data_IF_034421351042
#
_entry.id   IF_034421351042
#
_cell.length_a   1.000
_cell.length_b   1.000
_cell.length_c   1.000
_cell.angle_alpha   90.00
_cell.angle_beta   90.00
_cell.angle_gamma   90.00
#
_symmetry.space_group_name_H-M   'P 1'
#
loop_
_entity.id
_entity.type
_entity.pdbx_description
1 polymer ?
#
# COMPACT_ATOMS: atom_id res chain seq x y z
N UNK A 1 -16.57 15.81 -18.85
CA UNK A 1 -18.01 14.77 -18.60
C UNK A 1 -17.83 13.72 -19.27
N UNK A 2 -18.12 12.55 -18.59
CA UNK A 2 -17.78 11.35 -19.74
C UNK A 2 -19.02 10.88 -20.84
N UNK A 3 -18.91 10.20 -21.85
CA UNK A 3 -20.17 9.93 -22.75
C UNK A 3 -20.70 8.61 -22.03
N UNK A 4 -21.73 8.89 -22.53
CA UNK A 4 -22.67 7.93 -22.16
C UNK A 4 -22.73 6.92 -23.20
N UNK A 5 -22.96 5.78 -22.67
CA UNK A 5 -22.69 4.44 -22.22
C UNK A 5 -24.06 3.95 -23.13
N UNK A 6 -23.70 2.95 -23.82
CA UNK A 6 -24.98 2.35 -25.01
C UNK A 6 -25.24 0.76 -25.61
N UNK A 7 -26.06 0.41 -25.70
CA UNK A 7 -25.68 -1.22 -26.25
C UNK A 7 -24.65 -1.34 -27.35
N UNK A 8 -23.96 -1.99 -27.48
CA UNK A 8 -22.66 -2.93 -28.18
C UNK A 8 -21.35 -1.77 -27.98
N UNK A 9 -21.81 -1.02 -26.79
CA UNK A 9 -20.28 -0.33 -26.34
C UNK A 9 -19.38 -1.36 -25.42
N UNK A 10 -17.87 -1.20 -25.77
CA UNK A 10 -17.57 -2.51 -25.12
C UNK A 10 -16.84 -1.93 -23.81
N UNK A 11 -16.71 -3.24 -22.93
CA UNK A 11 -16.33 -3.21 -21.76
C UNK A 11 -14.71 -3.87 -21.47
N UNK A 12 -13.95 -3.45 -20.33
CA UNK A 12 -12.92 -4.05 -20.56
C UNK A 12 -12.03 -3.78 -18.75
N UNK A 13 -11.50 -5.07 -19.08
CA UNK A 13 -10.91 -5.65 -17.71
C UNK A 13 -9.96 -5.06 -17.01
N UNK A 14 -9.17 -4.38 -16.09
CA UNK A 14 -8.04 -3.92 -15.60
C UNK A 14 -6.91 -4.74 -15.79
N UNK A 15 -5.67 -4.43 -15.80
CA UNK A 15 -4.70 -4.92 -15.48
C UNK A 15 -3.95 -4.86 -14.19
N UNK A 16 -4.84 -4.49 -13.03
CA UNK A 16 -4.42 -3.97 -11.65
C UNK A 16 -3.78 -5.53 -11.16
N UNK A 17 -4.55 -6.82 -11.21
CA UNK A 17 -3.85 -8.01 -11.16
C UNK A 17 -2.37 -8.05 -11.29
N UNK A 18 -2.11 -8.08 -12.29
CA UNK A 18 -0.26 -7.99 -12.70
C UNK A 18 0.09 -7.30 -12.11
N UNK A 19 -0.18 -6.01 -12.14
CA UNK A 19 0.29 -4.67 -11.40
C UNK A 19 0.68 -4.92 -9.99
N UNK A 20 0.01 -5.94 -9.36
CA UNK A 20 -0.37 -6.49 -7.92
C UNK A 20 1.21 -7.50 -7.69
N UNK A 21 1.38 -8.10 -8.83
CA UNK A 21 2.08 -9.01 -8.34
C UNK A 21 3.56 -8.48 -8.90
N UNK A 22 3.81 -7.34 -10.17
CA UNK A 22 5.02 -6.69 -10.15
C UNK A 22 5.14 -6.00 -8.87
N UNK A 23 4.29 -5.01 -8.37
CA UNK A 23 4.27 -4.35 -7.35
C UNK A 23 4.66 -5.44 -6.24
N UNK A 24 4.41 -6.37 -5.89
CA UNK A 24 4.94 -7.41 -4.62
C UNK A 24 5.78 -7.90 -4.48
N UNK A 25 6.61 -8.38 -6.22
CA UNK A 25 8.32 -8.86 -6.44
C UNK A 25 9.00 -7.18 -6.06
N UNK A 26 8.06 -6.19 -6.51
CA UNK A 26 9.44 -4.80 -6.25
C UNK A 26 9.00 -4.78 -4.73
N UNK A 27 8.19 -4.20 -4.18
CA UNK A 27 8.22 -4.69 -2.44
C UNK A 27 8.66 -5.34 -1.56
N UNK A 28 8.85 -6.44 -2.15
CA UNK A 28 9.15 -7.10 -1.24
C UNK A 28 10.95 -7.24 -1.16
N UNK A 29 11.36 -7.11 -2.66
CA UNK A 29 13.17 -6.30 -2.67
C UNK A 29 13.24 -4.93 -1.96
N UNK A 30 12.09 -4.07 -1.71
CA UNK A 30 12.70 -3.15 -1.06
C UNK A 30 12.49 -3.44 0.77
N UNK A 31 11.36 -4.48 0.96
CA UNK A 31 11.02 -4.83 2.39
C UNK A 31 12.59 -5.72 3.07
N UNK A 32 12.58 -6.26 1.94
CA UNK A 32 14.45 -7.34 2.28
C UNK A 32 15.22 -5.95 2.16
N UNK A 33 15.62 -5.17 1.64
CA UNK A 33 16.89 -4.59 2.02
C UNK A 33 16.60 -3.44 3.18
N UNK A 34 15.15 -3.03 3.54
CA UNK A 34 15.21 -2.54 4.53
C UNK A 34 15.37 -3.72 6.12
N UNK A 35 15.23 -4.77 5.60
CA UNK A 35 14.97 -5.45 6.73
C UNK A 35 16.38 -6.03 6.97
N UNK A 36 17.50 -6.13 5.79
CA UNK A 36 19.25 -6.38 5.84
C UNK A 36 19.67 -5.19 6.91
N UNK A 37 18.95 -3.71 6.11
CA UNK A 37 19.97 -2.86 6.88
C UNK A 37 19.20 -2.35 8.34
N UNK A 38 18.22 -3.00 8.35
CA UNK A 38 17.14 -2.68 10.12
C UNK A 38 17.85 -3.78 11.18
N UNK A 39 17.99 -5.01 10.33
CA UNK A 39 18.95 -6.15 11.03
C UNK A 39 20.55 -5.51 11.67
N UNK A 40 21.51 -5.13 10.72
CA UNK A 40 22.63 -4.69 10.97
C UNK A 40 22.31 -3.62 12.09
N UNK A 41 21.65 -2.26 11.75
CA UNK A 41 21.43 -1.12 12.85
C UNK A 41 21.22 -2.40 14.15
N UNK A 42 20.29 -2.82 14.50
CA UNK A 42 19.72 -4.00 15.43
C UNK A 42 20.69 -4.31 16.31
N UNK A 43 21.58 -5.14 15.30
CA UNK A 43 23.24 -6.10 16.09
C UNK A 43 24.08 -4.70 16.76
N UNK A 44 23.99 -3.69 15.45
CA UNK A 44 25.20 -2.30 16.55
C UNK A 44 24.47 -1.98 17.52
N UNK A 45 23.39 -2.24 17.88
CA UNK A 45 22.77 -1.36 18.63
C UNK A 45 22.84 -2.05 19.96
N UNK A 46 22.66 -3.75 19.71
CA UNK A 46 22.62 -4.19 20.76
C UNK A 46 24.32 -4.15 21.23
N UNK A 47 25.35 -4.29 20.43
CA UNK A 47 26.86 -3.89 20.55
C UNK A 47 27.14 -3.07 21.36
N UNK A 48 26.28 -1.95 20.68
CA UNK A 48 26.88 -0.41 21.36
C UNK A 48 25.54 -0.03 22.60
N UNK A 49 25.11 -1.17 23.17
CA UNK A 49 24.17 -0.89 23.99
C UNK A 49 24.86 0.18 25.75
N UNK A 50 26.39 -0.71 25.76
CA UNK A 50 27.07 0.00 26.48
C UNK A 50 27.32 0.91 26.59
N UNK A 51 27.07 2.23 25.42
CA UNK A 51 27.35 3.44 25.61
C UNK A 51 27.09 4.36 25.40
N UNK A 52 25.59 4.34 25.44
CA UNK A 52 24.45 4.65 25.28
C UNK A 52 23.89 5.27 23.87
N UNK A 53 24.61 4.94 23.18
CA UNK A 53 24.41 5.07 21.37
C UNK A 53 23.46 3.71 21.11
N UNK A 54 23.64 2.93 21.62
CA UNK A 54 22.54 1.63 21.60
C UNK A 54 21.29 1.68 21.59
N UNK A 55 20.50 2.53 22.14
CA UNK A 55 18.97 2.54 22.50
C UNK A 55 18.81 3.33 20.98
N UNK A 56 19.36 4.46 20.43
CA UNK A 56 19.46 5.21 19.60
C UNK A 56 19.42 4.35 18.04
N UNK A 57 20.27 3.32 18.17
CA UNK A 57 20.75 2.57 16.62
C UNK A 57 19.29 1.57 16.90
N UNK A 58 18.81 1.19 18.28
CA UNK A 58 17.87 -0.10 17.60
C UNK A 58 16.42 1.46 17.16
N UNK A 59 16.00 2.36 17.86
CA UNK A 59 15.12 3.22 17.78
C UNK A 59 15.37 3.30 15.87
N UNK A 60 16.60 3.47 15.55
CA UNK A 60 16.99 3.77 13.93
C UNK A 60 16.66 2.58 13.14
N UNK A 61 16.90 1.44 13.46
CA UNK A 61 16.88 -0.06 13.10
C UNK A 61 14.71 -0.12 12.98
N UNK A 62 14.30 -0.20 14.21
CA UNK A 62 12.92 -0.14 13.65
C UNK A 62 12.17 0.91 12.75
N UNK A 63 12.82 2.67 13.12
CA UNK A 63 12.44 3.50 11.56
C UNK A 63 12.59 2.77 10.24
N UNK A 64 13.72 2.50 10.36
CA UNK A 64 14.30 1.98 8.55
C UNK A 64 13.11 0.73 8.10
N UNK A 65 12.76 0.28 9.49
CA UNK A 65 12.02 -0.97 9.06
C UNK A 65 10.77 -0.75 8.63
N UNK A 66 10.13 0.36 9.36
CA UNK A 66 8.79 1.19 9.34
C UNK A 66 9.07 1.68 7.91
N UNK A 67 9.94 2.30 7.62
CA UNK A 67 10.03 4.07 6.50
C UNK A 67 10.56 2.20 4.93
N UNK A 68 11.23 1.20 5.06
CA UNK A 68 10.99 0.09 3.78
C UNK A 68 9.72 -0.18 3.84
N UNK A 69 8.43 -0.75 5.04
CA UNK A 69 7.62 -1.34 4.52
C UNK A 69 6.55 -0.52 3.99
N UNK A 70 6.70 1.14 4.33
CA UNK A 70 5.60 1.77 3.40
C UNK A 70 6.43 2.26 2.22
N UNK A 71 7.77 2.58 2.38
CA UNK A 71 8.43 2.55 0.66
C UNK A 71 7.80 1.37 -0.17
N UNK A 72 7.74 -0.12 0.03
CA UNK A 72 7.40 -1.22 -0.37
C UNK A 72 6.03 -1.29 -1.09
N UNK A 73 5.00 -0.55 0.10
CA UNK A 73 3.21 -0.47 0.04
C UNK A 73 3.34 0.28 -0.99
N UNK A 74 4.09 1.44 -1.21
CA UNK A 74 3.70 2.68 -2.07
C UNK A 74 4.71 2.17 -3.26
N UNK A 75 5.35 1.10 -3.58
CA UNK A 75 5.38 0.54 -4.53
C UNK A 75 4.45 -0.01 -5.48
N UNK A 76 3.98 -1.07 -4.40
CA UNK A 76 2.78 -1.82 -4.86
C UNK A 76 1.70 -0.83 -4.91
N UNK A 77 1.64 -0.29 -4.80
CA UNK A 77 0.47 0.61 -4.99
C UNK A 77 0.39 1.29 -6.31
N UNK A 78 1.46 2.02 -6.97
CA UNK A 78 1.81 2.41 -7.73
C UNK A 78 1.62 1.49 -8.61
N UNK A 79 2.38 0.54 -9.31
CA UNK A 79 2.60 -0.80 -9.94
C UNK A 79 0.97 -0.84 -9.95
N UNK A 80 0.16 -1.40 -9.03
CA UNK A 80 -1.42 -1.87 -8.90
C UNK A 80 -2.58 -0.34 -9.64
N UNK A 81 -1.94 0.87 -9.46
CA UNK A 81 -2.70 1.88 -10.03
C UNK A 81 -2.18 2.23 -11.35
N UNK A 82 -0.83 1.65 -12.18
CA UNK A 82 -0.57 1.62 -13.25
C UNK A 82 -1.66 0.55 -14.12
N UNK A 83 -1.56 -0.57 -13.33
CA UNK A 83 -1.91 -2.00 -13.78
C UNK A 83 -3.85 -1.24 -13.84
N UNK A 84 -4.56 -0.71 -13.34
CA UNK A 84 -5.71 -0.30 -13.44
C UNK A 84 -6.09 0.69 -14.53
N UNK A 85 -4.71 1.47 -14.66
CA UNK A 85 -5.25 2.35 -15.95
C UNK A 85 -5.04 1.84 -16.82
N UNK A 86 -4.47 0.57 -17.29
CA UNK A 86 -4.45 -0.33 -18.89
C UNK A 86 -5.67 -1.14 -18.51
N UNK A 87 -6.64 -0.84 -19.49
CA UNK A 87 -7.63 -2.00 -19.71
C UNK A 87 -7.61 -2.78 -21.46
N UNK A 88 -7.89 -3.79 -21.25
CA UNK A 88 -8.11 -4.64 -22.24
C UNK A 88 -10.01 -4.66 -22.53
N UNK A 89 -10.13 -4.60 -24.07
CA UNK A 89 -11.27 -5.14 -24.49
C UNK A 89 -11.71 -6.68 -23.58
N UNK A 90 -12.93 -6.78 -23.73
CA UNK A 90 -13.22 -8.25 -22.49
C UNK A 90 -14.90 -8.45 -22.66
N UNK A 91 -15.46 -7.94 -23.28
CA UNK A 91 -17.16 -7.67 -23.67
C UNK A 91 -17.89 -6.74 -23.96
N UNK A 92 -18.92 -6.56 -23.93
CA UNK A 92 -20.13 -5.77 -25.10
C UNK A 92 -21.24 -5.65 -23.88
N UNK A 93 -21.83 -4.60 -23.83
CA UNK A 93 -23.51 -4.20 -23.19
C UNK A 93 -24.03 -4.70 -24.27
N UNK A 94 -25.38 -5.50 -23.60
CA UNK A 94 -26.34 -6.48 -24.67
C UNK A 94 -27.38 -6.01 -24.77
N UNK A 95 -27.99 -5.25 -23.27
CA UNK A 95 -28.89 -4.45 -23.40
C UNK A 95 -28.87 -3.23 -22.62
N UNK A 96 -30.24 -2.47 -22.76
CA UNK A 96 -30.07 -0.95 -22.63
C UNK A 96 -31.67 -0.29 -22.01
N UNK A 97 -31.92 0.54 -22.25
CA UNK A 97 -33.26 1.41 -22.09
C UNK A 97 -34.33 0.80 -22.98
N UNK A 98 -35.57 0.43 -22.75
CA UNK A 98 -36.95 -0.02 -24.04
C UNK A 98 -36.97 1.13 -24.76
N UNK A 99 -37.41 2.36 -23.97
CA UNK A 99 -37.52 3.94 -24.62
C UNK A 99 -36.19 4.97 -24.77
N UNK A 100 -35.61 4.67 -24.10
CA UNK A 100 -34.42 6.07 -24.70
C UNK A 100 -33.06 5.32 -25.10
N UNK A 101 -32.78 6.56 -26.35
CA UNK A 101 -31.73 5.98 -27.41
C UNK A 101 -30.86 6.73 -27.54
N UNK A 102 -29.72 6.69 -27.49
CA UNK A 102 -28.51 7.88 -27.21
C UNK A 102 -27.64 7.66 -29.16
N UNK A 103 -27.49 8.06 -29.68
CA UNK A 103 -27.60 7.58 -31.64
C UNK A 103 -28.17 6.45 -31.89
N UNK A 104 -29.29 6.25 -31.45
CA UNK A 104 -30.26 5.33 -32.29
C UNK A 104 -30.01 3.62 -31.42
N UNK A 105 -28.89 4.06 -30.51
CA UNK A 105 -28.62 2.64 -29.54
C UNK A 105 -29.28 2.77 -28.16
N UNK A 106 -30.15 1.94 -27.55
CA UNK A 106 -30.40 2.11 -26.56
C UNK A 106 -29.14 2.14 -25.20
N UNK A 107 -29.75 2.96 -24.58
CA UNK A 107 -29.27 3.78 -23.43
C UNK A 107 -28.81 2.97 -22.35
N UNK A 108 -27.13 2.61 -22.18
CA UNK A 108 -27.02 1.75 -20.43
C UNK A 108 -27.32 2.31 -19.77
N UNK A 109 -28.05 1.07 -18.55
CA UNK A 109 -28.50 1.74 -16.81
C UNK A 109 -28.51 0.82 -16.30
N UNK A 110 -27.81 0.98 -15.40
CA UNK A 110 -27.20 0.30 -13.85
C UNK A 110 -28.10 -0.19 -13.60
N UNK A 111 -28.01 -1.61 -12.80
CA UNK A 111 -29.00 -2.88 -12.41
C UNK A 111 -29.82 -3.03 -13.41
N UNK A 112 -30.23 -2.64 -14.80
CA UNK A 112 -31.03 -3.02 -15.77
C UNK A 112 -30.39 -3.81 -16.81
N UNK A 113 -28.57 -2.68 -17.17
CA UNK A 113 -28.73 -3.42 -18.77
C UNK A 113 -27.57 -4.82 -17.90
N UNK A 114 -27.89 -5.85 -19.03
CA UNK A 114 -26.77 -7.07 -18.67
C UNK A 114 -25.56 -6.25 -19.80
N UNK A 115 -24.26 -7.25 -19.57
CA UNK A 115 -23.40 -7.20 -20.03
C UNK A 115 -22.74 -8.97 -20.30
N UNK A 116 -22.03 -8.87 -21.67
CA UNK A 116 -21.47 -9.72 -21.67
C UNK A 116 -20.27 -9.90 -21.31
N UNK A 117 -19.30 -11.00 -20.65
CA UNK A 117 -17.69 -10.75 -20.40
C UNK A 117 -17.25 -11.85 -20.69
N UNK A 118 -16.11 -12.06 -21.48
CA UNK A 118 -15.61 -13.26 -21.99
C UNK A 118 -14.58 -13.69 -20.40
N UNK A 119 -14.03 -12.90 -20.02
CA UNK A 119 -13.16 -13.35 -18.31
C UNK A 119 -13.86 -14.44 -17.32
N UNK A 120 -15.02 -13.55 -17.26
CA UNK A 120 -16.14 -14.92 -15.98
C UNK A 120 -17.20 -15.41 -16.60
N UNK A 121 -18.05 -16.43 -16.14
CA UNK A 121 -18.93 -17.20 -16.44
C UNK A 121 -20.29 -16.74 -16.04
N UNK A 122 -21.41 -16.44 -17.27
CA UNK A 122 -22.69 -15.94 -16.81
C UNK A 122 -22.51 -14.43 -17.40
N UNK A 123 -24.22 -14.36 -17.45
CA UNK A 123 -24.42 -12.37 -17.74
C UNK A 123 -24.13 -11.91 -16.70
N UNK A 124 -23.46 -10.79 -16.91
CA UNK A 124 -23.34 -9.33 -15.76
C UNK A 124 -24.03 -8.23 -16.28
N UNK A 125 -24.07 -7.60 -15.31
CA UNK A 125 -24.75 -6.15 -15.62
C UNK A 125 -24.66 -5.32 -14.77
N UNK A 126 -24.54 -3.93 -15.73
CA UNK A 126 -23.98 -2.70 -15.00
C UNK A 126 -24.66 -2.43 -13.66
N UNK A 127 -23.14 -2.25 -13.04
CA UNK A 127 -23.17 -2.00 -11.68
C UNK A 127 -23.27 -0.01 -10.76
N UNK A 128 -23.00 0.25 -11.98
CA UNK A 128 -22.65 1.66 -11.67
C UNK A 128 -23.45 2.84 -13.09
N UNK A 129 -23.69 3.91 -11.97
CA UNK A 129 -24.15 4.85 -13.00
C UNK A 129 -23.91 6.51 -12.64
N UNK A 130 -24.67 7.36 -13.28
CA UNK A 130 -24.86 8.78 -12.69
C UNK A 130 -25.47 9.17 -11.65
N UNK A 131 -25.34 9.68 -10.14
CA UNK A 131 -25.93 9.78 -8.93
C UNK A 131 -27.15 10.91 -9.47
N UNK A 132 -26.96 11.95 -10.72
CA UNK A 132 -28.18 12.65 -10.77
C UNK A 132 -28.72 12.78 -12.48
N UNK A 133 -27.89 12.30 -12.87
CA UNK A 133 -28.79 11.79 -14.47
C UNK A 133 -29.54 9.87 -14.24
N UNK A 134 -30.96 10.45 -14.51
CA UNK A 134 -31.43 8.69 -14.43
C UNK A 134 -32.64 8.43 -15.96
N UNK A 135 -32.04 7.68 -16.24
CA UNK A 135 -33.20 7.20 -17.41
C UNK A 135 -34.21 5.89 -16.56
N UNK A 136 -35.27 5.71 -17.20
CA UNK A 136 -36.29 5.19 -16.44
C UNK A 136 -35.84 4.98 -15.04
N UNK A 137 -35.92 5.95 -13.99
CA UNK A 137 -35.80 6.13 -12.77
C UNK A 137 -34.66 5.53 -12.07
N UNK A 138 -33.24 5.02 -13.16
CA UNK A 138 -32.54 4.28 -12.33
C UNK A 138 -31.03 4.84 -13.39
N UNK A 139 -30.09 4.89 -12.43
CA UNK A 139 -28.66 5.95 -12.68
C UNK A 139 -28.16 5.10 -14.43
N UNK A 140 -28.19 6.30 -14.99
CA UNK A 140 -27.48 6.27 -16.30
C UNK A 140 -26.25 6.13 -16.27
N UNK A 141 -25.33 5.26 -17.26
CA UNK A 141 -24.12 4.44 -17.30
C UNK A 141 -23.46 5.18 -18.11
N UNK A 142 -22.27 5.51 -18.15
CA UNK A 142 -21.33 5.87 -18.74
C UNK A 142 -19.96 5.72 -18.91
N UNK A 143 -18.98 6.08 -20.08
CA UNK A 143 -17.74 5.58 -20.21
C UNK A 143 -16.99 5.73 -18.53
N UNK A 144 -16.02 4.43 -18.18
CA UNK A 144 -15.81 4.24 -17.09
C UNK A 144 -16.44 4.10 -15.77
N UNK A 145 -17.84 4.15 -15.94
CA UNK A 145 -18.52 3.00 -15.07
C UNK A 145 -18.59 1.91 -14.88
N UNK A 146 -18.29 1.08 -13.49
CA UNK A 146 -18.60 -0.27 -13.91
C UNK A 146 -19.62 -1.58 -13.52
N UNK A 147 -18.94 -2.21 -14.00
CA UNK A 147 -19.79 -4.13 -14.36
C UNK A 147 -19.54 -4.12 -13.26
N UNK A 148 -21.01 -5.69 -13.10
CA UNK A 148 -20.84 -6.47 -11.49
C UNK A 148 -19.32 -7.23 -11.40
N UNK A 149 -19.00 -7.17 -12.42
CA UNK A 149 -17.21 -7.72 -12.87
C UNK A 149 -15.96 -7.12 -12.47
N UNK A 150 -16.41 -5.53 -11.90
CA UNK A 150 -15.57 -4.61 -11.87
C UNK A 150 -14.47 -4.28 -13.32
N UNK A 151 -15.10 -4.77 -14.39
CA UNK A 151 -15.15 -4.20 -15.93
C UNK A 151 -15.83 -3.13 -16.02
N UNK A 152 -14.94 -2.23 -16.82
CA UNK A 152 -15.42 -0.37 -16.59
C UNK A 152 -15.81 -0.62 -18.40
N UNK A 153 -16.61 0.66 -18.51
CA UNK A 153 -17.01 0.86 -19.76
C UNK A 153 -15.86 1.67 -20.58
N UNK A 154 -15.24 1.08 -21.58
CA UNK A 154 -14.00 1.64 -22.50
C UNK A 154 -14.60 2.65 -23.50
N UNK A 155 -15.99 2.59 -24.19
CA UNK A 155 -16.31 3.24 -25.24
C UNK A 155 -17.35 4.03 -25.03
N UNK A 156 -18.00 4.88 -25.44
CA UNK A 156 -19.06 5.58 -25.60
C UNK A 156 -19.78 6.54 -26.46
N UNK A 157 -20.89 7.27 -26.24
CA UNK A 157 -21.12 8.06 -27.03
C UNK A 157 -20.64 9.47 -27.89
N UNK A 158 -20.16 9.65 -28.57
CA UNK A 158 -19.00 10.54 -29.19
C UNK A 158 -19.36 11.81 -29.32
N UNK A 159 -20.66 11.96 -29.12
CA UNK A 159 -21.19 13.51 -28.57
C UNK A 159 -22.12 13.71 -27.40
N UNK A 160 -22.92 12.81 -26.99
CA UNK A 160 -23.95 12.66 -25.47
C UNK A 160 -22.47 12.13 -24.30
N UNK A 161 -23.14 13.26 -23.50
CA UNK A 161 -21.92 12.98 -22.22
C UNK A 161 -23.26 13.61 -20.96
N UNK A 162 -23.25 12.35 -19.99
CA UNK A 162 -23.56 12.45 -18.91
C UNK A 162 -22.73 12.73 -17.60
N UNK A 163 -23.73 14.02 -16.98
CA UNK A 163 -22.89 14.70 -15.60
C UNK A 163 -22.97 13.53 -14.58
N UNK A 164 -22.33 14.46 -13.65
CA UNK A 164 -23.05 13.60 -12.15
C UNK A 164 -21.53 13.10 -11.14
N UNK A 165 -21.65 12.39 -9.93
CA UNK A 165 -20.87 11.90 -9.75
C UNK A 165 -21.17 10.17 -10.42
N UNK A 166 -20.48 8.97 -9.43
CA UNK A 166 -20.92 7.91 -9.60
C UNK A 166 -21.48 7.43 -9.00
N UNK A 167 -22.65 6.27 -8.81
CA UNK A 167 -23.51 5.68 -8.08
C UNK A 167 -23.64 4.17 -7.75
N UNK A 168 -23.22 3.65 -7.00
CA UNK A 168 -23.35 1.92 -7.38
C UNK A 168 -24.32 1.68 -6.60
N UNK A 169 -25.08 0.91 -7.74
CA UNK A 169 -26.66 0.23 -7.72
C UNK A 169 -26.46 -1.33 -6.99
N UNK A 170 -25.75 -2.02 -7.90
CA UNK A 170 -25.20 -3.38 -7.44
C UNK A 170 -24.05 -3.35 -7.02
N UNK A 171 -23.95 -4.40 -6.00
CA UNK A 171 -22.30 -4.87 -5.58
C UNK A 171 -21.71 -5.82 -6.90
N UNK A 172 -20.39 -4.78 -6.48
CA UNK A 172 -19.25 -5.10 -7.77
C UNK A 172 -17.90 -6.06 -7.35
N UNK A 173 -18.11 -7.22 -7.48
CA UNK A 173 -17.25 -8.23 -7.26
C UNK A 173 -15.61 -7.72 -7.92
N UNK A 174 -14.60 -7.34 -6.53
CA UNK A 174 -13.07 -6.14 -7.28
C UNK A 174 -12.78 -7.45 -7.84
N UNK A 175 -11.93 -6.57 -9.18
CA UNK A 175 -10.68 -7.50 -9.74
C UNK A 175 -9.87 -8.26 -9.42
N UNK A 176 -9.52 -7.45 -7.92
CA UNK A 176 -8.55 -7.80 -7.46
C UNK A 176 -9.01 -8.47 -6.01
N UNK A 177 -8.97 -9.67 -5.47
CA UNK A 177 -9.56 -10.11 -4.56
C UNK A 177 -8.99 -9.63 -2.78
N UNK A 178 -9.64 -9.61 -1.69
CA UNK A 178 -9.35 -8.96 -0.73
C UNK A 178 -8.24 -9.93 -0.30
N UNK A 179 -8.17 -11.32 -0.41
CA UNK A 179 -6.94 -12.17 0.09
C UNK A 179 -5.98 -11.70 -0.96
N UNK A 180 -5.74 -11.55 -2.02
CA UNK A 180 -4.98 -11.23 -2.79
C UNK A 180 -3.75 -10.42 -2.26
N UNK A 181 -3.90 -9.35 -1.84
CA UNK A 181 -4.00 -8.23 -0.51
C UNK A 181 -2.93 -8.72 0.61
N UNK A 182 -3.81 -9.47 0.98
CA UNK A 182 -3.40 -10.08 2.63
C UNK A 182 -2.29 -11.34 1.95
N UNK A 183 -2.44 -11.72 0.87
CA UNK A 183 -0.86 -12.47 0.38
C UNK A 183 0.21 -11.79 0.20
N UNK A 184 0.17 -10.77 -0.56
CA UNK A 184 0.85 -9.57 -1.23
C UNK A 184 1.81 -9.00 0.67
N UNK A 185 1.16 -8.43 1.50
CA UNK A 185 1.20 -7.65 2.58
C UNK A 185 1.77 -8.94 3.70
N UNK A 186 1.44 -9.84 3.38
CA UNK A 186 2.50 -11.18 4.52
C UNK A 186 3.75 -11.41 3.66
N UNK A 187 3.72 -11.48 2.49
CA UNK A 187 4.83 -11.97 1.64
C UNK A 187 6.00 -10.56 1.83
N UNK A 188 5.75 -9.26 2.01
CA UNK A 188 6.18 -8.71 1.84
C UNK A 188 7.11 -8.18 3.19
N UNK A 189 6.09 -8.40 4.08
CA UNK A 189 6.33 -8.77 5.79
C UNK A 189 7.53 -9.75 5.83
N UNK A 190 7.13 -11.04 5.44
CA UNK A 190 7.99 -12.24 5.45
C UNK A 190 9.28 -11.90 4.79
N UNK A 191 9.82 -10.95 3.45
CA UNK A 191 10.87 -10.72 2.98
C UNK A 191 11.42 -9.99 4.22
N UNK A 192 10.96 -8.82 4.41
CA UNK A 192 11.75 -8.13 5.55
C UNK A 192 11.96 -8.96 6.95
N UNK A 193 11.48 -10.10 7.30
CA UNK A 193 11.87 -10.54 8.69
C UNK A 193 12.76 -11.53 8.44
N UNK A 194 12.68 -12.27 7.32
CA UNK A 194 14.18 -13.54 6.81
C UNK A 194 14.69 -12.37 6.95
N UNK A 195 14.92 -11.07 6.24
CA UNK A 195 15.83 -10.46 6.08
C UNK A 195 16.75 -10.37 7.18
N UNK A 196 15.78 -9.68 8.02
CA UNK A 196 16.02 -8.91 9.04
C UNK A 196 16.99 -10.14 9.89
N UNK A 197 16.46 -11.49 10.06
CA UNK A 197 17.31 -12.46 11.09
C UNK A 197 18.41 -13.12 10.07
N UNK A 198 18.07 -13.01 8.76
CA UNK A 198 19.57 -13.24 8.10
C UNK A 198 21.02 -12.08 8.66
N UNK A 199 20.24 -10.74 8.74
CA UNK A 199 21.49 -9.62 8.81
C UNK A 199 21.66 -9.70 10.39
N UNK A 200 20.88 -9.98 11.29
CA UNK A 200 20.80 -10.42 12.97
C UNK A 200 21.85 -11.26 13.09
N UNK A 201 21.55 -12.77 12.59
CA UNK A 201 22.12 -13.68 12.99
C UNK A 201 23.65 -13.78 12.59
N UNK A 202 23.90 -13.00 11.62
CA UNK A 202 25.49 -12.63 11.65
C UNK A 202 26.39 -12.62 12.62
N UNK A 203 25.40 -12.08 13.76
CA UNK A 203 26.22 -11.74 15.12
C UNK A 203 27.09 -10.70 14.40
N UNK A 204 27.55 -10.27 16.01
CA UNK A 204 28.26 -9.05 16.64
C UNK A 204 30.23 -9.07 15.96
N UNK A 205 30.22 -10.66 15.49
CA UNK A 205 31.36 -11.38 15.08
C UNK A 205 32.24 -10.55 13.86
N UNK A 206 31.27 -10.17 12.82
CA UNK A 206 31.32 -9.29 11.32
C UNK A 206 32.21 -7.85 12.19
N UNK A 207 31.32 -7.43 12.99
CA UNK A 207 31.48 -5.94 13.50
C UNK A 207 32.83 -6.29 14.56
N UNK A 208 33.10 -7.66 15.26
CA UNK A 208 34.06 -7.67 15.97
C UNK A 208 35.58 -7.89 15.18
N UNK A 209 35.33 -8.49 14.32
CA UNK A 209 36.54 -8.67 13.46
C UNK A 209 36.81 -7.17 12.41
N UNK A 210 35.65 -6.32 12.28
CA UNK A 210 36.26 -4.66 12.02
C UNK A 210 36.76 -3.75 13.40
N UNK A 211 36.33 -4.21 13.91
CA UNK A 211 37.26 -3.88 15.73
C UNK A 211 38.36 -4.00 15.93
N UNK A 212 38.70 -5.44 15.40
CA UNK A 212 39.85 -6.22 16.00
C UNK A 212 41.03 -5.52 15.08
N UNK A 213 40.82 -4.53 13.79
CA UNK A 213 41.37 -4.31 13.26
C UNK A 213 42.20 -2.70 13.45
N UNK A 214 41.01 -1.88 14.56
CA UNK A 214 41.32 -1.08 15.27
C UNK A 214 42.25 -1.43 16.58
N UNK A 215 43.58 -0.38 16.43
CA UNK A 215 44.77 -0.98 17.55
C UNK A 215 44.22 -0.22 18.49
N UNK A 216 43.98 -0.77 20.32
CA UNK A 216 43.33 -0.47 21.31
C UNK A 216 41.84 -0.55 21.23
N UNK A 217 41.09 -1.19 20.76
CA UNK A 217 39.74 -0.82 20.91
C UNK A 217 39.33 -1.96 22.07
N UNK A 218 40.04 -3.11 22.16
CA UNK A 218 39.77 -3.86 23.85
C UNK A 218 39.71 -2.77 24.96
N UNK A 219 40.76 -2.29 25.72
CA UNK A 219 41.03 -0.91 26.36
C UNK A 219 39.76 -0.37 26.38
N UNK A 220 39.24 0.47 25.56
CA UNK A 220 37.82 1.39 25.00
C UNK A 220 36.68 0.40 25.26
N UNK A 221 36.66 -0.72 24.61
CA UNK A 221 35.35 -1.49 25.05
C UNK A 221 35.55 -1.59 26.77
N UNK A 222 36.24 -2.01 27.33
CA UNK A 222 36.38 -2.84 28.58
C UNK A 222 35.92 -1.14 29.63
N UNK A 223 36.75 0.19 29.40
CA UNK A 223 35.83 1.29 29.89
C UNK A 223 34.87 1.92 29.89
N UNK A 224 34.11 1.63 28.71
CA UNK A 224 33.27 2.19 28.19
C UNK A 224 32.04 1.36 28.89
N UNK A 225 32.20 -0.11 28.77
CA UNK A 225 30.89 -0.85 29.06
C UNK A 225 31.11 -1.07 30.80
N UNK A 226 32.23 -0.76 31.31
CA UNK A 226 32.00 -0.36 32.85
C UNK A 226 31.94 1.27 33.33
N UNK A 227 31.71 2.54 32.58
CA UNK A 227 31.64 3.24 32.87
C UNK A 227 29.74 4.18 32.16
N UNK A 228 29.37 2.59 31.28
CA UNK A 228 27.85 2.87 30.07
C UNK A 228 26.61 2.65 31.49
N UNK A 229 27.08 1.91 32.18
CA UNK A 229 25.90 2.00 33.08
C UNK A 229 25.99 3.08 33.89
N UNK A 230 26.65 3.90 33.87
CA UNK A 230 26.81 5.46 34.48
C UNK A 230 26.17 6.10 33.63
N UNK A 231 26.06 5.94 32.43
CA UNK A 231 25.81 6.81 31.30
C UNK A 231 24.41 6.17 31.16
N UNK A 232 23.59 5.44 31.54
CA UNK A 232 22.03 4.51 30.97
C UNK A 232 21.60 5.46 32.56
N UNK A 233 22.19 5.01 33.53
CA UNK A 233 22.26 4.90 34.95
C UNK A 233 21.17 6.34 35.14
N UNK A 234 22.08 7.31 35.00
CA UNK A 234 21.81 8.97 35.60
C UNK A 234 20.54 9.48 34.53
N UNK A 235 20.56 9.17 33.05
CA UNK A 235 18.79 9.83 32.95
C UNK A 235 17.88 9.16 33.14
N UNK A 236 17.81 7.56 33.30
CA UNK A 236 16.75 6.87 33.83
C UNK A 236 16.15 6.87 35.46
N UNK A 237 17.18 7.04 36.23
CA UNK A 237 17.51 7.30 37.91
C UNK A 237 16.45 9.20 37.99
N UNK A 238 16.93 10.08 36.68
CA UNK A 238 16.61 11.46 36.61
C UNK A 238 15.02 11.18 36.42
N UNK A 239 14.35 10.66 35.30
CA UNK A 239 12.99 10.42 35.22
C UNK A 239 12.19 9.88 36.23
N UNK A 240 13.22 8.29 36.71
CA UNK A 240 12.07 8.38 37.86
C UNK A 240 12.23 8.74 38.95
N UNK A 241 12.93 9.85 39.46
CA UNK A 241 12.96 10.04 41.05
C UNK A 241 12.14 12.29 41.03
N UNK A 242 11.76 12.23 39.29
CA UNK A 242 11.27 13.20 38.93
C UNK A 242 10.17 13.39 38.07
N UNK A 243 8.66 12.26 38.69
CA UNK A 243 7.47 12.09 37.96
C UNK A 243 7.02 13.06 37.47
N UNK A 244 6.67 14.69 37.98
CA UNK A 244 5.88 15.35 38.16
C UNK A 244 6.39 16.19 36.87
N UNK A 245 7.34 16.39 36.81
CA UNK A 245 8.06 17.83 35.46
C UNK A 245 7.97 17.22 34.09
N UNK A 246 7.53 15.90 33.77
CA UNK A 246 7.30 15.20 32.43
C UNK A 246 5.99 14.93 31.78
N UNK A 247 5.12 15.31 32.82
CA UNK A 247 3.59 15.49 32.40
C UNK A 247 3.09 17.61 32.34
N UNK A 248 3.68 17.89 32.91
CA UNK A 248 3.02 19.72 33.14
C UNK A 248 4.30 20.38 31.82
N UNK A 249 4.17 20.21 30.62
CA UNK A 249 5.36 20.65 29.55
C UNK A 249 5.07 22.06 29.78
N UNK A 250 6.28 22.78 30.64
CA UNK A 250 6.62 23.51 30.68
C UNK A 250 8.13 24.28 30.57
N UNK A 251 7.92 24.89 28.95
CA UNK A 251 8.82 25.69 28.51
C UNK A 251 10.27 25.88 29.21
N UNK A 252 11.19 25.16 28.93
CA UNK A 252 12.77 25.60 29.47
C UNK A 252 13.16 27.46 29.36
N UNK A 253 12.68 28.17 30.61
CA UNK A 253 13.23 29.70 30.47
C UNK A 253 14.38 29.44 30.99
N UNK A 254 15.67 30.27 30.10
CA UNK A 254 16.88 29.97 30.39
C UNK A 254 17.16 31.37 31.86
N UNK A 255 18.30 31.42 32.18
CA UNK A 255 18.67 32.01 33.11
C UNK A 255 19.34 31.35 34.78
N UNK A 256 20.16 31.76 34.98
CA UNK A 256 21.30 32.65 35.09
C UNK A 256 22.95 31.90 35.20
#
# INVERSE_FOLDING_TARGET
MPEAARLGDTIGHSSAMAGLVAGMIIGSLISAAGGILAGALFVAGVAASCVGVGVLLIGASIAVGMAAGALGDMARDACVSAGASSRSPSGTIESGSANVFINNKKAAIAKRSTVVCSKEDGIRQMAQGSDSVFINGLPASRVGDKTTCDAAVMTGSSNVLIGGGTKTEVPITPEIPKWAYIVSDLTMFAAGLISFGGAASRGPGALQKLFSKIPGADKIRKVACRLGWLGVALPVVGILTRPVEVIAGQKLMFLK
#
